data_IF_442146381165
#
_entry.id   IF_442146381165
#
_cell.length_a   1.000
_cell.length_b   1.000
_cell.length_c   1.000
_cell.angle_alpha   90.00
_cell.angle_beta   90.00
_cell.angle_gamma   90.00
#
_symmetry.space_group_name_H-M   'P 1'
#
loop_
_entity.id
_entity.type
_entity.pdbx_description
1 polymer ?
#
# COMPACT_ATOMS: atom_id res chain seq x y z
N UNK A 1 -19.40 13.22 25.84
CA UNK A 1 -19.13 12.02 25.00
C UNK A 1 -17.95 12.00 23.97
N UNK A 2 -18.73 13.35 23.03
CA UNK A 2 -17.17 13.57 21.98
C UNK A 2 -16.30 13.92 22.39
N UNK A 3 -16.22 14.74 23.56
CA UNK A 3 -14.58 14.90 23.79
C UNK A 3 -13.81 14.49 23.96
N UNK A 4 -14.87 13.04 24.69
CA UNK A 4 -13.48 11.96 25.31
C UNK A 4 -12.78 10.98 24.21
N UNK A 5 -14.25 11.06 23.19
CA UNK A 5 -13.63 9.83 22.22
C UNK A 5 -12.74 10.65 21.16
N UNK A 6 -12.69 12.11 21.45
CA UNK A 6 -11.07 12.75 20.72
C UNK A 6 -10.05 13.27 21.90
N UNK A 7 -10.56 12.77 23.03
CA UNK A 7 -9.29 12.82 23.59
C UNK A 7 -7.68 12.22 23.23
N UNK A 8 -6.54 13.13 23.41
CA UNK A 8 -5.47 12.47 23.18
C UNK A 8 -4.74 11.35 24.25
N UNK A 9 -5.57 11.49 25.66
CA UNK A 9 -4.84 10.60 26.38
C UNK A 9 -5.48 9.45 26.64
N UNK A 10 -6.88 9.73 25.68
CA UNK A 10 -7.82 8.11 25.87
C UNK A 10 -7.22 7.47 24.28
N UNK A 11 -6.61 8.14 23.35
CA UNK A 11 -5.88 7.85 22.33
C UNK A 11 -4.82 7.11 22.53
N UNK A 12 -3.84 7.77 23.37
CA UNK A 12 -3.08 6.89 23.97
C UNK A 12 -2.83 5.93 24.83
N UNK A 13 -4.06 5.84 25.66
CA UNK A 13 -3.90 4.99 26.48
C UNK A 13 -4.34 3.31 25.77
N UNK A 14 -5.81 4.05 24.67
CA UNK A 14 -6.23 2.74 23.80
C UNK A 14 -4.52 2.21 22.71
N UNK A 15 -3.79 2.89 22.48
CA UNK A 15 -2.83 2.54 21.78
C UNK A 15 -1.57 1.67 22.70
N UNK A 16 -1.69 1.92 24.48
CA UNK A 16 -0.97 0.71 24.94
C UNK A 16 -1.41 -0.40 24.92
N UNK A 17 -3.06 -0.74 25.17
CA UNK A 17 -3.49 -1.24 25.39
C UNK A 17 -3.42 -2.46 23.91
N UNK A 18 -2.98 -1.91 23.06
CA UNK A 18 -3.13 -2.15 21.41
C UNK A 18 -1.92 -3.12 21.25
N UNK A 19 -0.85 -1.87 22.01
CA UNK A 19 0.53 -2.76 22.25
C UNK A 19 0.08 -3.86 23.59
N UNK A 20 -0.17 -4.01 24.24
CA UNK A 20 -0.01 -5.09 25.18
C UNK A 20 -0.67 -6.35 24.61
N UNK A 21 -1.76 -6.09 24.11
CA UNK A 21 -2.63 -7.31 23.52
C UNK A 21 -1.57 -8.06 22.53
N UNK A 22 -0.80 -7.18 21.55
CA UNK A 22 -0.15 -7.82 20.63
C UNK A 22 1.11 -8.51 21.46
N UNK A 23 1.92 -7.92 22.57
CA UNK A 23 2.69 -8.82 23.31
C UNK A 23 1.96 -10.32 23.95
N UNK A 24 0.68 -9.77 24.50
CA UNK A 24 0.24 -11.10 25.18
C UNK A 24 0.07 -12.06 24.33
N UNK A 25 -0.70 -11.79 22.50
CA UNK A 25 -0.35 -13.01 21.68
C UNK A 25 0.95 -13.56 21.52
N UNK A 26 2.12 -12.54 21.26
CA UNK A 26 3.66 -13.43 21.68
C UNK A 26 3.79 -14.35 22.24
N UNK A 27 3.22 -13.98 23.43
CA UNK A 27 3.76 -14.81 24.75
C UNK A 27 2.65 -15.98 24.78
N UNK A 28 2.08 -16.72 24.11
CA UNK A 28 1.43 -17.91 23.43
C UNK A 28 2.75 -18.61 22.81
N UNK A 29 2.89 -20.06 23.49
CA UNK A 29 3.58 -21.03 23.82
C UNK A 29 3.23 -22.52 23.27
N UNK A 30 3.62 -23.24 22.61
CA UNK A 30 3.14 -24.90 22.63
C UNK A 30 3.70 -25.55 24.11
N UNK A 31 2.67 -26.04 25.09
CA UNK A 31 2.82 -26.53 25.96
C UNK A 31 3.69 -26.05 27.48
N UNK A 32 2.59 -24.59 27.62
CA UNK A 32 2.28 -23.82 28.58
C UNK A 32 2.41 -24.26 29.77
N UNK A 33 2.53 -23.78 31.24
CA UNK A 33 1.91 -24.14 31.95
C UNK A 33 0.30 -23.69 32.36
N UNK A 34 -0.44 -24.25 33.07
CA UNK A 34 -2.48 -24.00 32.76
C UNK A 34 -2.33 -22.74 33.63
N UNK A 35 -1.70 -22.21 34.41
CA UNK A 35 -1.28 -21.00 35.54
C UNK A 35 -1.01 -19.84 34.32
N UNK A 36 -0.42 -19.87 33.21
CA UNK A 36 0.49 -19.08 32.55
C UNK A 36 -0.35 -18.71 31.62
N UNK A 37 -1.24 -19.94 31.06
CA UNK A 37 -2.29 -19.64 30.10
C UNK A 37 -3.29 -18.97 30.76
N UNK A 38 -3.74 -19.62 31.86
CA UNK A 38 -5.11 -18.87 32.51
C UNK A 38 -4.65 -16.96 32.83
N UNK A 39 -3.66 -16.67 32.79
CA UNK A 39 -3.38 -15.21 33.18
C UNK A 39 -3.12 -15.09 31.76
N UNK A 40 -3.09 -15.08 31.14
CA UNK A 40 -3.24 -15.02 29.42
C UNK A 40 -4.53 -14.65 28.61
N UNK A 41 -4.78 -15.36 29.37
CA UNK A 41 -7.08 -15.66 29.28
C UNK A 41 -7.77 -14.38 29.97
N UNK A 42 -7.12 -14.20 31.09
CA UNK A 42 -7.54 -12.80 31.95
C UNK A 42 -6.69 -11.79 31.06
N UNK A 43 -6.01 -11.59 30.48
CA UNK A 43 -5.32 -10.29 30.17
C UNK A 43 -6.11 -9.92 28.95
N UNK A 44 -6.22 -11.51 27.92
CA UNK A 44 -7.13 -10.78 26.29
C UNK A 44 -8.22 -10.62 26.98
N UNK A 45 -8.93 -10.84 28.17
CA UNK A 45 -10.21 -10.78 28.34
C UNK A 45 -10.58 -8.97 29.07
N UNK A 46 -9.33 -8.61 29.86
CA UNK A 46 -9.49 -7.30 30.37
C UNK A 46 -9.03 -6.53 29.20
N UNK A 47 -8.16 -6.80 28.04
CA UNK A 47 -8.62 -5.67 26.67
C UNK A 47 -9.01 -5.88 25.78
N UNK A 48 -10.02 -6.99 25.62
CA UNK A 48 -11.13 -6.75 24.73
C UNK A 48 -12.21 -6.40 25.41
N UNK A 49 -12.37 -6.36 26.51
CA UNK A 49 -13.50 -5.16 27.36
C UNK A 49 -12.81 -3.53 27.47
N UNK A 50 -11.67 -3.42 27.62
CA UNK A 50 -11.35 -2.03 27.24
C UNK A 50 -11.55 -1.61 25.62
N UNK A 51 -11.56 -2.04 24.60
CA UNK A 51 -11.78 -2.24 23.62
C UNK A 51 -12.96 -2.32 23.33
N UNK A 52 -14.19 -3.27 24.17
CA UNK A 52 -15.32 -3.03 23.85
C UNK A 52 -16.10 -1.63 24.76
N UNK A 53 -15.43 -0.84 25.62
CA UNK A 53 -15.72 0.37 25.83
C UNK A 53 -15.38 0.93 25.00
N UNK A 54 -14.28 1.03 24.24
CA UNK A 54 -13.92 2.30 23.55
C UNK A 54 -14.95 2.23 22.24
N UNK A 55 -15.42 1.34 21.71
CA UNK A 55 -16.61 1.12 21.25
C UNK A 55 -17.47 1.23 21.41
N UNK A 56 -18.39 0.88 22.71
CA UNK A 56 -19.17 1.79 22.97
C UNK A 56 -19.17 3.80 23.25
N UNK A 57 -18.23 3.81 23.81
CA UNK A 57 -17.92 5.40 23.79
C UNK A 57 -17.56 6.23 22.20
N UNK A 58 -17.19 5.56 21.51
CA UNK A 58 -17.08 6.06 20.09
C UNK A 58 -18.40 6.13 19.58
N UNK A 59 -19.60 4.98 19.88
CA UNK A 59 -20.54 5.28 19.44
C UNK A 59 -21.56 6.31 19.83
N UNK A 60 -20.98 6.33 21.36
CA UNK A 60 -22.18 7.51 22.17
C UNK A 60 -21.47 8.73 21.45
N UNK A 61 -20.42 9.36 21.07
CA UNK A 61 -19.65 10.61 20.54
C UNK A 61 -19.81 10.19 19.31
N UNK A 62 -19.62 9.45 18.32
CA UNK A 62 -19.71 10.14 16.60
C UNK A 62 -21.30 9.55 16.02
N UNK A 63 -22.10 8.93 17.02
CA UNK A 63 -23.40 8.43 16.69
C UNK A 63 -23.28 7.09 15.58
N UNK A 64 -24.42 6.05 15.89
CA UNK A 64 -24.12 4.72 15.06
C UNK A 64 -24.03 5.15 13.80
N UNK A 65 -24.87 6.05 12.66
CA UNK A 65 -24.63 6.36 10.92
C UNK A 65 -22.87 6.97 10.85
N UNK A 66 -22.14 7.76 12.36
CA UNK A 66 -21.03 8.41 11.84
C UNK A 66 -20.08 7.56 12.25
N UNK A 67 -20.20 6.65 13.15
CA UNK A 67 -19.57 5.97 12.88
C UNK A 67 -18.96 4.30 12.13
N UNK A 68 -20.09 3.91 11.57
CA UNK A 68 -19.99 3.14 10.51
C UNK A 68 -19.13 3.24 8.74
N UNK A 69 -19.66 4.77 9.14
CA UNK A 69 -19.05 5.60 8.17
C UNK A 69 -17.34 5.64 7.54
N UNK A 70 -17.22 5.78 8.77
CA UNK A 70 -15.49 5.76 8.79
C UNK A 70 -15.04 4.43 8.22
N UNK A 71 -14.39 3.85 7.33
CA UNK A 71 -13.74 2.95 6.92
C UNK A 71 -12.81 2.14 8.25
N UNK A 72 -11.71 2.92 9.16
CA UNK A 72 -10.88 2.39 10.06
C UNK A 72 -11.49 2.01 11.61
N UNK A 73 -12.77 2.93 11.60
CA UNK A 73 -13.75 2.49 12.68
C UNK A 73 -14.87 1.40 11.98
N UNK A 74 -14.83 1.51 10.81
CA UNK A 74 -16.05 -0.02 10.63
C UNK A 74 -14.96 -1.12 11.01
N UNK A 75 -13.35 -1.56 10.12
CA UNK A 75 -12.73 -2.39 10.38
C UNK A 75 -12.41 -2.75 12.28
N UNK A 76 -11.95 -1.60 12.52
CA UNK A 76 -11.97 -1.76 14.19
C UNK A 76 -13.60 -2.48 14.90
N UNK A 77 -14.11 -1.99 14.75
CA UNK A 77 -15.56 -2.04 15.19
C UNK A 77 -16.09 -3.58 14.80
N UNK A 78 -15.78 -3.97 13.72
CA UNK A 78 -16.29 -5.69 13.20
C UNK A 78 -15.31 -6.60 14.17
N UNK A 79 -14.05 -6.03 14.35
CA UNK A 79 -12.74 -6.87 14.84
C UNK A 79 -13.46 -6.92 16.54
N UNK A 80 -14.01 -5.86 17.18
CA UNK A 80 -14.53 -5.71 18.40
C UNK A 80 -16.29 -7.03 18.70
N UNK A 81 -16.88 -6.70 17.71
CA UNK A 81 -17.89 -7.43 17.26
C UNK A 81 -17.36 -9.07 17.22
N UNK A 82 -16.74 -9.56 16.62
CA UNK A 82 -16.12 -10.79 16.55
C UNK A 82 -15.69 -11.39 17.85
N UNK A 83 -14.83 -10.60 18.67
CA UNK A 83 -14.06 -10.63 19.95
C UNK A 83 -15.70 -10.96 21.04
N UNK A 84 -16.54 -10.25 20.84
CA UNK A 84 -17.83 -10.39 21.60
C UNK A 84 -18.76 -11.84 21.06
N UNK A 85 -18.83 -12.10 20.09
CA UNK A 85 -19.95 -13.09 19.84
C UNK A 85 -18.85 -14.40 20.32
N UNK A 86 -17.75 -14.13 20.04
CA UNK A 86 -16.58 -15.57 20.83
C UNK A 86 -16.80 -15.63 22.14
N UNK A 87 -17.05 -14.09 22.86
CA UNK A 87 -17.10 -14.49 24.45
C UNK A 87 -18.09 -15.11 25.01
N UNK A 88 -19.77 -14.58 24.32
CA UNK A 88 -21.15 -15.04 24.41
C UNK A 88 -20.85 -16.81 23.89
N UNK A 89 -20.17 -16.93 23.07
CA UNK A 89 -20.28 -18.56 22.51
C UNK A 89 -19.21 -19.10 23.98
N UNK A 90 -18.29 -18.63 24.41
CA UNK A 90 -17.40 -19.21 25.25
C UNK A 90 -17.89 -19.66 26.30
N UNK A 91 -18.41 -17.99 27.08
CA UNK A 91 -19.42 -17.98 28.41
C UNK A 91 -21.38 -17.80 28.54
N UNK A 92 -21.58 -17.98 27.63
CA UNK A 92 -23.02 -17.99 27.28
C UNK A 92 -23.65 -19.34 28.03
N UNK A 93 -25.10 -18.92 28.08
CA UNK A 93 -25.89 -19.82 28.60
C UNK A 93 -25.81 -21.34 27.71
N UNK A 94 -25.31 -21.47 26.32
CA UNK A 94 -25.63 -22.48 25.91
C UNK A 94 -23.98 -22.69 25.79
N UNK A 95 -22.91 -22.36 26.34
CA UNK A 95 -21.91 -23.06 26.26
C UNK A 95 -21.73 -25.10 26.25
N UNK A 96 -23.28 -25.02 27.83
CA UNK A 96 -23.54 -26.42 27.83
C UNK A 96 -24.05 -27.37 26.79
N UNK A 97 -24.49 -26.28 25.80
CA UNK A 97 -25.54 -26.78 23.83
C UNK A 97 -24.29 -27.55 23.55
N UNK A 98 -24.19 -28.58 22.98
CA UNK A 98 -23.14 -29.13 21.89
C UNK A 98 -22.98 -28.22 20.64
N UNK A 99 -22.35 -27.19 21.15
CA UNK A 99 -22.49 -26.17 19.55
C UNK A 99 -21.62 -26.64 18.54
N UNK A 100 -21.73 -26.61 17.16
CA UNK A 100 -21.12 -27.43 16.24
C UNK A 100 -19.71 -27.14 16.19
N UNK A 101 -18.81 -28.16 16.67
CA UNK A 101 -16.80 -28.05 16.99
C UNK A 101 -16.18 -26.99 15.94
N UNK A 102 -17.00 -27.29 14.82
CA UNK A 102 -16.32 -26.52 13.50
C UNK A 102 -16.74 -24.96 13.45
N UNK A 103 -17.59 -24.37 13.38
CA UNK A 103 -17.73 -22.73 13.91
C UNK A 103 -17.00 -22.44 14.88
N UNK A 104 -17.02 -23.20 16.12
CA UNK A 104 -16.00 -22.78 17.21
C UNK A 104 -14.44 -23.12 16.66
N UNK A 105 -14.83 -23.58 15.75
CA UNK A 105 -12.67 -23.52 15.12
C UNK A 105 -12.33 -22.00 14.55
N UNK A 106 -13.48 -22.01 13.57
CA UNK A 106 -13.29 -20.77 12.36
C UNK A 106 -13.74 -19.82 13.53
N UNK A 107 -14.42 -19.37 14.59
CA UNK A 107 -14.44 -18.25 15.26
C UNK A 107 -12.79 -18.18 16.04
N UNK A 108 -12.19 -19.23 16.54
CA UNK A 108 -10.82 -19.61 17.16
C UNK A 108 -9.96 -18.58 16.30
N UNK A 109 -10.26 -19.12 14.87
CA UNK A 109 -9.08 -18.33 13.77
C UNK A 109 -9.41 -16.77 13.68
N UNK A 110 -10.35 -16.63 13.62
CA UNK A 110 -10.72 -14.54 13.62
C UNK A 110 -10.25 -14.09 15.07
N UNK A 111 -9.33 -15.02 15.88
CA UNK A 111 -8.59 -13.90 16.94
C UNK A 111 -7.41 -13.69 16.45
N UNK A 112 -6.95 -14.04 14.93
CA UNK A 112 -6.07 -13.01 14.57
C UNK A 112 -5.77 -12.07 13.75
N UNK A 113 -7.43 -11.49 13.28
CA UNK A 113 -7.73 -10.44 13.04
C UNK A 113 -7.59 -9.29 14.66
N UNK A 114 -7.25 -9.24 15.57
CA UNK A 114 -6.93 -8.50 16.67
C UNK A 114 -5.89 -8.43 16.37
N UNK A 115 -4.70 -8.70 15.71
CA UNK A 115 -3.78 -8.27 15.55
C UNK A 115 -3.39 -7.23 14.57
N UNK A 116 -4.37 -7.67 13.77
CA UNK A 116 -4.55 -6.38 12.64
C UNK A 116 -4.77 -5.20 13.24
N UNK A 117 -5.33 -5.08 14.34
CA UNK A 117 -5.76 -3.58 15.00
C UNK A 117 -4.59 -2.97 14.94
N UNK A 118 -2.92 -3.25 15.31
CA UNK A 118 -2.17 -2.30 15.30
C UNK A 118 -1.94 -1.50 13.54
N UNK A 119 -1.88 -2.13 12.70
CA UNK A 119 -1.92 -2.17 11.70
C UNK A 119 -2.91 -0.85 11.18
N UNK A 120 -4.41 -1.06 12.00
CA UNK A 120 -5.77 0.36 12.04
C UNK A 120 -5.44 1.27 12.85
N UNK A 121 -4.64 1.12 13.76
CA UNK A 121 -4.31 2.03 14.83
C UNK A 121 -2.91 3.21 14.68
N UNK A 122 -2.10 2.42 14.21
CA UNK A 122 -0.78 3.23 13.63
C UNK A 122 -1.09 3.71 12.98
N UNK A 123 -1.00 5.18 12.33
CA UNK A 123 -1.19 6.34 11.49
C UNK A 123 0.09 5.82 10.31
N UNK A 124 0.96 5.55 10.99
CA UNK A 124 2.11 5.44 9.84
C UNK A 124 1.70 3.81 8.90
N UNK A 125 1.35 2.89 9.68
CA UNK A 125 1.01 1.65 9.02
C UNK A 125 -0.05 1.61 8.22
N UNK A 126 -1.34 2.47 8.99
CA UNK A 126 -2.34 2.53 7.59
C UNK A 126 -2.10 3.91 6.56
N UNK A 127 -0.85 4.56 6.33
CA UNK A 127 -0.33 5.09 5.33
C UNK A 127 0.23 4.14 4.58
N UNK A 128 0.76 3.64 5.25
CA UNK A 128 1.69 2.12 4.50
C UNK A 128 0.49 1.78 3.31
N UNK A 129 -0.48 1.14 4.44
CA UNK A 129 -1.50 0.27 3.70
C UNK A 129 -2.63 0.86 2.74
N UNK A 130 -2.55 2.22 2.69
CA UNK A 130 -3.56 2.79 1.46
C UNK A 130 -2.19 3.17 0.46
N UNK A 131 -1.11 2.78 0.43
CA UNK A 131 -0.12 3.04 -0.70
C UNK A 131 -0.25 1.87 -1.28
N UNK A 132 0.12 0.96 -0.34
CA UNK A 132 0.05 -1.03 -1.25
C UNK A 132 -1.57 -0.66 -1.91
N UNK A 133 -2.66 -0.75 -1.47
CA UNK A 133 -4.09 -0.47 -1.81
C UNK A 133 -3.54 0.32 -3.19
N UNK A 134 -3.46 1.36 -3.18
CA UNK A 134 -3.37 2.63 -4.17
C UNK A 134 -2.25 1.67 -5.17
N UNK A 135 -1.06 1.24 -5.04
CA UNK A 135 -0.84 0.33 -5.86
C UNK A 135 -1.21 -0.92 -6.35
N UNK A 136 -1.99 -2.01 -6.09
CA UNK A 136 -2.86 -2.58 -6.87
C UNK A 136 -3.84 -2.04 -7.40
N UNK A 137 -4.51 -0.53 -7.91
CA UNK A 137 -4.79 -0.08 -8.10
C UNK A 137 -4.70 0.42 -9.57
N UNK A 138 -3.11 1.14 -9.44
CA UNK A 138 -2.34 0.90 -10.51
C UNK A 138 -1.71 -0.02 -11.30
N UNK A 139 -1.55 -1.33 -10.66
CA UNK A 139 -1.48 -2.36 -11.17
C UNK A 139 -2.64 -3.10 -11.75
N UNK A 140 -3.29 -2.61 -11.59
CA UNK A 140 -4.90 -3.49 -12.10
C UNK A 140 -5.01 -4.33 -13.48
N UNK A 141 -4.60 -3.22 -14.27
CA UNK A 141 -4.26 -4.05 -16.04
C UNK A 141 -3.42 -5.32 -15.92
N UNK A 142 -2.23 -4.59 -15.20
CA UNK A 142 -1.04 -5.59 -15.18
C UNK A 142 -1.50 -6.76 -14.65
N UNK A 143 -2.13 -7.00 -13.64
CA UNK A 143 -2.31 -8.16 -12.89
C UNK A 143 -3.54 -9.07 -13.43
N UNK A 144 -4.60 -8.36 -13.84
CA UNK A 144 -5.61 -9.15 -15.02
C UNK A 144 -4.56 -9.44 -16.10
N UNK A 145 -3.74 -9.27 -17.32
CA UNK A 145 -2.84 -9.30 -17.85
C UNK A 145 -2.45 -10.98 -17.99
N UNK A 146 -1.52 -10.82 -16.30
CA UNK A 146 -0.81 -11.59 -16.09
C UNK A 146 -1.82 -13.10 -15.49
N UNK A 147 -3.11 -12.54 -14.91
CA UNK A 147 -4.17 -14.01 -14.54
C UNK A 147 -4.61 -14.48 -15.56
N UNK A 148 -4.88 -13.51 -16.71
CA UNK A 148 -4.96 -14.32 -18.42
C UNK A 148 -4.37 -15.33 -19.10
N UNK A 149 -2.77 -14.70 -18.81
CA UNK A 149 -2.07 -15.63 -18.92
C UNK A 149 -2.12 -17.22 -18.32
N UNK A 150 -1.84 -16.76 -16.84
CA UNK A 150 -2.32 -18.15 -15.96
C UNK A 150 -3.30 -18.70 -16.50
N UNK A 151 -4.43 -18.09 -16.50
CA UNK A 151 -5.71 -19.22 -17.10
C UNK A 151 -5.31 -19.71 -18.68
N UNK A 152 -4.98 -18.94 -19.30
CA UNK A 152 -4.33 -19.47 -20.73
C UNK A 152 -3.73 -20.80 -20.44
N UNK A 153 -2.86 -20.91 -20.29
CA UNK A 153 -1.98 -21.43 -19.62
C UNK A 153 -2.16 -22.79 -18.57
N UNK A 154 -3.12 -22.73 -17.60
CA UNK A 154 -3.83 -23.26 -17.12
C UNK A 154 -4.74 -24.51 -17.48
N UNK A 155 -5.20 -23.73 -18.57
CA UNK A 155 -6.33 -24.67 -19.69
C UNK A 155 -5.65 -25.60 -20.57
N UNK A 156 -4.26 -24.93 -21.10
CA UNK A 156 -3.70 -26.21 -22.13
C UNK A 156 -2.71 -27.17 -20.89
N UNK A 157 -2.32 -27.00 -19.77
CA UNK A 157 -1.78 -27.98 -19.07
C UNK A 157 -2.90 -28.78 -18.45
N UNK A 158 -4.30 -28.62 -18.18
CA UNK A 158 -5.30 -29.39 -17.44
C UNK A 158 -5.32 -30.22 -19.61
N UNK A 159 -5.35 -29.54 -20.18
CA UNK A 159 -5.72 -30.48 -21.38
C UNK A 159 -4.48 -31.61 -21.68
N UNK A 160 -3.26 -30.83 -21.39
CA UNK A 160 -2.42 -31.82 -21.72
C UNK A 160 -1.55 -33.11 -20.32
N UNK A 161 -1.88 -32.57 -19.49
CA UNK A 161 -1.09 -33.37 -18.14
C UNK A 161 -2.49 -33.88 -17.58
N UNK A 162 -3.70 -33.32 -17.22
CA UNK A 162 -4.96 -33.66 -16.72
C UNK A 162 -5.27 -35.24 -16.56
N UNK A 163 -5.33 -35.93 -15.31
CA UNK A 163 -5.12 -37.20 -15.08
C UNK A 163 -4.26 -38.17 -15.49
N UNK A 164 -3.10 -37.55 -15.42
CA UNK A 164 -2.08 -38.20 -15.29
C UNK A 164 -1.52 -38.89 -14.32
N UNK A 165 -1.29 -40.06 -14.12
CA UNK A 165 -0.56 -41.04 -13.10
C UNK A 165 0.55 -40.12 -12.16
N UNK A 166 1.34 -39.78 -13.08
CA UNK A 166 2.71 -39.17 -12.58
C UNK A 166 2.78 -37.63 -12.13
N UNK A 167 1.19 -36.85 -11.94
CA UNK A 167 0.94 -35.55 -11.44
C UNK A 167 -0.03 -36.74 -10.19
N UNK A 168 -0.34 -37.42 -9.94
CA UNK A 168 -1.22 -37.89 -8.91
C UNK A 168 -0.63 -37.93 -7.48
N UNK A 169 -1.46 -37.47 -6.59
CA UNK A 169 -1.15 -38.00 -5.29
C UNK A 169 -0.19 -39.22 -4.68
N UNK A 170 1.46 -39.09 -4.60
CA UNK A 170 2.26 -40.21 -4.12
C UNK A 170 1.85 -41.00 -2.73
N UNK A 171 1.85 -42.10 -2.15
CA UNK A 171 1.41 -42.60 -0.67
C UNK A 171 2.80 -41.97 0.40
N UNK A 172 4.37 -41.13 -0.58
CA UNK A 172 5.35 -40.57 -0.10
C UNK A 172 5.08 -39.19 0.11
N UNK A 173 3.82 -38.52 -0.86
CA UNK A 173 3.33 -36.95 -1.00
C UNK A 173 2.12 -36.85 -0.58
N UNK A 174 2.16 -37.29 0.25
CA UNK A 174 0.50 -36.74 0.41
C UNK A 174 0.09 -35.40 1.18
N UNK A 175 0.29 -34.47 0.25
CA UNK A 175 0.25 -32.93 0.15
C UNK A 175 -0.01 -32.25 -0.77
N UNK A 176 -0.28 -30.80 -1.30
CA UNK A 176 -0.87 -30.04 -2.01
C UNK A 176 0.70 -30.40 -3.14
N UNK A 177 0.11 -31.39 -3.88
CA UNK A 177 1.21 -31.63 -5.09
C UNK A 177 1.10 -30.85 -6.61
N UNK A 178 2.00 -30.47 -7.17
CA UNK A 178 1.61 -29.63 -8.64
C UNK A 178 0.92 -30.95 -9.47
N UNK A 179 -0.66 -30.51 -9.48
CA UNK A 179 -1.21 -31.43 -10.50
C UNK A 179 -2.34 -30.39 -11.44
N UNK A 180 -2.90 -31.00 -12.96
CA UNK A 180 -3.04 -30.78 -13.78
C UNK A 180 -4.48 -31.40 -13.61
N UNK A 181 -5.24 -32.16 -13.09
CA UNK A 181 -6.93 -32.37 -13.04
C UNK A 181 -7.62 -31.56 -12.90
N UNK A 182 -7.50 -30.68 -12.72
CA UNK A 182 -8.61 -29.46 -12.49
C UNK A 182 -8.20 -28.46 -12.18
N UNK A 183 -8.92 -27.20 -12.91
CA UNK A 183 -8.35 -25.88 -13.43
C UNK A 183 -8.26 -25.07 -12.27
N UNK A 184 -8.05 -24.97 -11.12
CA UNK A 184 -7.97 -24.53 -9.78
C UNK A 184 -6.27 -25.02 -9.43
N UNK A 185 -6.55 -26.56 -9.29
CA UNK A 185 -4.91 -27.13 -9.41
C UNK A 185 -3.88 -26.70 -10.41
N UNK A 186 -4.23 -26.59 -11.77
CA UNK A 186 -3.64 -26.88 -13.02
C UNK A 186 -3.21 -24.88 -12.80
N UNK A 187 -4.41 -23.73 -12.02
CA UNK A 187 -4.02 -22.47 -11.95
C UNK A 187 -2.65 -22.32 -11.12
N UNK A 188 -2.59 -23.21 -9.63
CA UNK A 188 -2.17 -23.11 -8.73
C UNK A 188 -0.87 -23.92 -9.34
N UNK A 189 -0.45 -24.67 -10.19
CA UNK A 189 0.58 -25.45 -10.49
C UNK A 189 1.89 -24.43 -11.28
N UNK A 190 0.47 -23.79 -12.26
CA UNK A 190 1.14 -22.40 -13.43
C UNK A 190 1.40 -21.59 -12.35
N UNK A 191 0.58 -20.85 -11.49
CA UNK A 191 1.66 -19.71 -10.25
C UNK A 191 2.31 -20.34 -9.77
N UNK A 192 2.81 -21.65 -9.59
CA UNK A 192 3.95 -22.12 -8.57
C UNK A 192 5.16 -22.48 -9.58
N UNK A 193 4.61 -22.56 -11.09
CA UNK A 193 5.89 -22.42 -11.86
C UNK A 193 6.23 -20.85 -12.16
N UNK A 194 5.37 -19.73 -12.57
CA UNK A 194 5.83 -18.47 -12.68
C UNK A 194 6.69 -18.24 -11.33
N UNK A 195 6.87 -18.73 -10.20
CA UNK A 195 7.83 -17.97 -8.70
C UNK A 195 9.29 -19.23 -9.05
N UNK A 196 9.16 -19.47 -10.05
CA UNK A 196 9.99 -20.62 -10.88
C UNK A 196 10.70 -21.75 -9.34
N UNK A 197 9.25 -22.08 -8.72
CA UNK A 197 9.27 -22.98 -7.28
C UNK A 197 8.98 -24.46 -8.26
N UNK A 198 9.66 -25.14 -7.63
CA UNK A 198 9.55 -26.75 -8.19
C UNK A 198 9.36 -27.17 -9.86
N UNK A 199 10.12 -25.64 -10.59
CA UNK A 199 9.79 -26.14 -11.85
C UNK A 199 10.16 -27.59 -12.60
N UNK A 200 11.69 -28.07 -11.84
CA UNK A 200 12.53 -29.07 -12.69
C UNK A 200 11.71 -30.53 -12.01
N UNK A 201 11.53 -30.87 -11.19
CA UNK A 201 10.19 -32.00 -10.80
C UNK A 201 9.55 -31.57 -11.77
N UNK A 202 8.33 -30.68 -11.98
CA UNK A 202 7.16 -30.75 -12.66
C UNK A 202 7.27 -31.17 -14.06
N UNK A 203 8.36 -30.33 -14.57
CA UNK A 203 8.43 -29.86 -16.09
C UNK A 203 9.06 -31.97 -16.46
N UNK A 204 10.01 -32.52 -15.45
CA UNK A 204 10.06 -34.01 -15.93
C UNK A 204 9.07 -35.17 -15.92
N UNK A 205 7.93 -34.70 -14.49
CA UNK A 205 6.77 -36.00 -14.66
C UNK A 205 5.82 -35.01 -15.78
N UNK A 206 6.37 -33.72 -16.52
CA UNK A 206 5.32 -33.38 -18.00
C UNK A 206 6.13 -34.14 -18.86
N UNK A 207 7.51 -34.64 -19.09
CA UNK A 207 7.83 -35.48 -19.52
C UNK A 207 7.48 -36.70 -19.80
N UNK A 208 7.46 -37.09 -18.29
CA UNK A 208 7.06 -38.98 -18.00
C UNK A 208 5.66 -38.83 -18.52
N UNK A 209 4.73 -37.84 -18.41
CA UNK A 209 3.03 -37.47 -19.21
C UNK A 209 2.84 -37.91 -20.66
N UNK A 210 3.73 -36.85 -21.17
CA UNK A 210 3.17 -36.35 -22.68
C UNK A 210 4.62 -36.56 -23.60
N UNK A 211 6.04 -37.54 -22.92
CA UNK A 211 7.31 -37.14 -23.71
C UNK A 211 7.88 -35.84 -24.20
N UNK A 212 9.06 -36.08 -24.40
CA UNK A 212 9.87 -34.78 -24.03
C UNK A 212 9.84 -33.86 -24.69
N UNK A 213 8.60 -33.34 -25.31
CA UNK A 213 8.28 -32.49 -25.77
C UNK A 213 7.13 -31.44 -24.73
N UNK A 214 7.47 -32.48 -23.79
CA UNK A 214 6.40 -31.70 -22.51
C UNK A 214 7.11 -30.24 -22.24
N UNK A 215 8.43 -30.69 -22.29
CA UNK A 215 9.47 -29.27 -21.69
C UNK A 215 9.22 -28.02 -22.14
N UNK A 216 8.77 -28.07 -23.32
CA UNK A 216 8.64 -27.10 -24.06
C UNK A 216 7.26 -26.31 -23.51
N UNK A 217 6.62 -26.93 -23.33
CA UNK A 217 5.37 -25.98 -22.58
C UNK A 217 6.03 -25.63 -21.15
N UNK A 218 6.50 -25.94 -20.15
CA UNK A 218 6.96 -25.59 -19.21
C UNK A 218 8.35 -24.22 -18.91
N UNK A 219 9.09 -24.60 -20.17
CA UNK A 219 10.09 -23.48 -20.42
C UNK A 219 9.49 -22.27 -21.07
N UNK A 220 8.26 -22.67 -21.96
CA UNK A 220 7.77 -21.59 -22.79
C UNK A 220 7.15 -20.44 -21.48
N UNK A 221 6.55 -21.19 -20.59
CA UNK A 221 6.04 -20.31 -19.50
C UNK A 221 6.49 -19.62 -18.40
N UNK A 222 8.07 -20.28 -18.51
CA UNK A 222 8.90 -19.87 -17.11
C UNK A 222 9.24 -18.45 -17.93
N UNK A 223 9.93 -18.95 -19.33
CA UNK A 223 10.21 -17.43 -19.89
C UNK A 223 8.95 -16.03 -20.31
N UNK A 224 7.81 -16.73 -20.90
CA UNK A 224 6.73 -15.69 -20.85
C UNK A 224 6.01 -15.52 -19.46
N UNK A 225 6.12 -15.64 -18.48
CA UNK A 225 5.90 -15.86 -17.60
C UNK A 225 6.87 -14.42 -16.22
N UNK A 226 7.76 -14.90 -16.56
CA UNK A 226 8.97 -13.92 -16.25
C UNK A 226 9.09 -12.59 -17.11
N UNK A 227 9.12 -12.58 -17.89
CA UNK A 227 9.39 -11.22 -18.99
C UNK A 227 8.13 -10.65 -18.64
N UNK A 228 6.72 -11.09 -18.54
CA UNK A 228 5.68 -10.46 -17.93
C UNK A 228 6.15 -9.75 -16.65
N UNK A 229 6.55 -10.51 -15.95
CA UNK A 229 6.78 -9.69 -14.41
C UNK A 229 7.93 -9.04 -14.82
N UNK A 230 8.55 -9.17 -15.50
CA UNK A 230 10.07 -7.95 -15.31
C UNK A 230 9.11 -6.82 -15.87
N UNK A 231 8.67 -7.00 -16.99
CA UNK A 231 7.34 -5.92 -17.20
C UNK A 231 6.76 -5.20 -16.62
N UNK A 232 5.98 -6.05 -15.40
CA UNK A 232 5.43 -5.05 -13.94
C UNK A 232 6.09 -4.65 -13.70
N UNK A 233 7.31 -5.35 -13.54
CA UNK A 233 8.21 -4.42 -12.35
C UNK A 233 8.60 -3.02 -12.54
N UNK A 234 9.37 -3.07 -14.22
CA UNK A 234 9.64 -2.15 -14.93
C UNK A 234 8.71 -1.10 -14.86
N UNK A 235 7.10 -1.42 -15.04
CA UNK A 235 6.27 -0.39 -15.06
C UNK A 235 5.49 0.26 -13.52
N UNK A 236 5.84 -0.47 -12.94
CA UNK A 236 5.87 -0.33 -11.66
C UNK A 236 6.93 1.32 -10.92
N UNK A 237 8.57 0.41 -11.32
CA UNK A 237 9.29 1.61 -11.18
C UNK A 237 9.65 2.96 -12.11
N UNK A 238 8.97 2.69 -13.08
CA UNK A 238 8.67 4.10 -14.23
C UNK A 238 7.28 4.79 -13.84
N UNK A 239 6.45 4.30 -13.03
CA UNK A 239 5.27 5.28 -12.05
C UNK A 239 5.63 5.28 -11.26
N UNK A 240 6.44 5.09 -10.09
CA UNK A 240 6.84 5.23 -9.25
C UNK A 240 7.81 6.77 -9.33
N UNK A 241 8.63 6.83 -10.42
CA UNK A 241 9.87 7.70 -10.96
C UNK A 241 8.94 8.90 -11.38
N UNK A 242 7.63 8.35 -12.24
CA UNK A 242 6.87 9.52 -12.69
C UNK A 242 5.99 10.50 -11.29
N UNK A 243 5.44 10.14 -10.64
CA UNK A 243 5.02 10.32 -9.47
C UNK A 243 5.98 11.58 -8.65
N UNK A 244 6.71 11.47 -8.72
CA UNK A 244 7.64 12.67 -7.67
C UNK A 244 8.06 13.86 -8.78
N UNK A 245 7.48 13.76 -10.20
CA UNK A 245 7.49 15.01 -11.23
C UNK A 245 6.18 15.72 -10.43
N UNK A 246 6.41 16.72 -10.43
CA UNK A 246 5.22 17.55 -10.70
C UNK A 246 4.58 17.95 -11.43
N UNK A 247 2.94 17.83 -11.99
CA UNK A 247 2.36 18.00 -13.38
C UNK A 247 2.84 19.53 -13.90
N UNK A 248 3.29 19.59 -14.95
CA UNK A 248 3.68 21.23 -15.79
C UNK A 248 2.35 22.03 -15.28
N UNK A 249 2.93 23.10 -14.51
CA UNK A 249 1.52 24.29 -14.67
C UNK A 249 0.73 24.18 -15.74
N UNK A 250 -0.52 24.36 -15.24
CA UNK A 250 -1.64 24.12 -16.14
C UNK A 250 -1.65 26.05 -17.38
N UNK A 251 -1.96 25.58 -18.43
CA UNK A 251 -1.59 26.78 -19.01
C UNK A 251 -2.68 27.98 -18.42
N UNK A 252 -3.50 27.52 -17.48
CA UNK A 252 -4.78 28.13 -16.96
C UNK A 252 -3.59 29.32 -16.36
N UNK A 253 -2.77 28.82 -15.07
CA UNK A 253 -1.20 29.06 -14.43
C UNK A 253 -0.42 30.44 -14.74
N UNK A 254 -0.13 29.45 -16.24
CA UNK A 254 0.39 30.46 -17.15
C UNK A 254 -0.14 31.88 -17.79
N UNK A 255 -1.45 31.82 -17.89
CA UNK A 255 -1.99 33.12 -18.52
C UNK A 255 -2.68 34.13 -17.18
N UNK A 256 -2.86 33.50 -16.43
CA UNK A 256 -3.10 34.02 -14.76
C UNK A 256 -2.20 34.80 -14.39
N UNK A 257 -0.98 34.90 -14.35
CA UNK A 257 0.17 35.41 -14.24
C UNK A 257 -0.15 36.97 -14.80
N UNK A 258 -1.32 37.83 -14.55
CA UNK A 258 -1.15 39.35 -14.31
C UNK A 258 0.22 40.07 -14.78
N UNK A 259 0.37 40.60 -15.70
CA UNK A 259 1.61 41.23 -16.20
C UNK A 259 1.34 42.83 -15.43
N UNK A 260 2.49 43.00 -13.91
CA UNK A 260 2.08 44.07 -13.58
C UNK A 260 3.41 44.59 -14.53
N UNK A 261 3.07 45.64 -15.58
CA UNK A 261 4.01 46.96 -15.71
C UNK A 261 5.13 47.28 -14.67
N UNK A 262 6.40 46.83 -14.47
CA UNK A 262 7.43 47.58 -14.15
C UNK A 262 6.87 49.21 -14.43
N UNK A 263 6.21 49.78 -13.43
CA UNK A 263 6.09 50.95 -12.55
C UNK A 263 7.32 51.64 -12.63
N UNK A 264 8.23 52.64 -13.48
CA UNK A 264 9.42 53.23 -13.10
C UNK A 264 9.50 54.00 -11.99
N UNK A 265 10.28 54.00 -10.86
CA UNK A 265 10.41 54.09 -9.54
C UNK A 265 10.51 55.80 -9.79
N UNK A 266 9.51 56.19 -9.29
CA UNK A 266 9.69 57.97 -9.63
C UNK A 266 10.76 58.43 -8.48
N UNK A 267 12.02 58.39 -8.92
CA UNK A 267 13.35 58.75 -8.46
C UNK A 267 13.25 60.39 -7.69
N UNK A 268 12.18 60.59 -6.77
CA UNK A 268 11.89 61.96 -6.48
C UNK A 268 12.06 62.00 -4.89
N UNK A 269 11.80 60.42 -4.12
CA UNK A 269 11.66 60.84 -3.05
C UNK A 269 12.29 59.98 -2.49
N UNK A 270 13.54 59.26 -2.61
CA UNK A 270 14.80 58.71 -2.05
C UNK A 270 15.90 59.34 -1.76
N UNK A 271 15.91 60.82 -2.02
CA UNK A 271 17.14 61.63 -1.67
C UNK A 271 17.40 62.44 -0.32
N UNK A 272 15.68 62.43 0.25
CA UNK A 272 15.64 63.33 1.75
C UNK A 272 15.35 62.25 2.73
N UNK A 273 15.19 60.63 3.00
CA UNK A 273 15.28 59.80 4.04
C UNK A 273 16.69 59.43 4.11
N UNK A 274 18.17 59.66 3.75
CA UNK A 274 19.33 59.68 3.41
C UNK A 274 20.09 60.75 4.76
N UNK A 275 19.41 61.84 5.29
CA UNK A 275 20.09 62.25 5.85
C UNK A 275 19.76 62.43 7.60
N UNK A 276 18.99 61.47 8.15
CA UNK A 276 18.69 60.91 9.15
C UNK A 276 18.07 60.02 9.95
N UNK A 277 19.42 58.90 10.09
CA UNK A 277 19.65 58.30 11.44
C UNK A 277 20.76 57.16 11.01
N UNK A 278 21.63 58.74 11.32
CA UNK A 278 22.82 57.70 12.30
C UNK A 278 22.97 58.10 13.46
N UNK A 279 23.13 57.30 14.39
CA UNK A 279 23.09 57.49 15.76
C UNK A 279 21.74 56.61 16.75
N UNK A 280 21.32 55.77 17.23
CA UNK A 280 21.01 54.91 17.96
C UNK A 280 21.13 53.21 17.75
N UNK A 281 21.81 52.14 18.43
CA UNK A 281 22.23 51.72 19.70
C UNK A 281 22.30 50.52 18.98
N UNK A 282 22.63 49.32 19.80
CA UNK A 282 22.03 47.90 19.88
C UNK A 282 22.07 47.08 18.84
N UNK A 283 23.34 46.28 18.31
CA UNK A 283 23.38 45.01 18.38
C UNK A 283 22.16 44.07 17.48
N UNK A 284 23.68 43.53 16.86
CA UNK A 284 23.01 42.36 15.78
C UNK A 284 23.11 42.26 14.20
N UNK A 285 24.53 41.32 14.21
CA UNK A 285 25.29 40.57 12.77
C UNK A 285 23.94 40.89 11.56
N UNK A 286 24.01 41.03 10.82
CA UNK A 286 23.28 40.86 9.61
C UNK A 286 23.36 39.58 9.00
N UNK A 287 23.07 38.89 8.68
CA UNK A 287 23.08 37.55 7.74
C UNK A 287 23.77 37.68 6.47
N UNK A 288 25.41 37.40 6.23
CA UNK A 288 25.38 37.83 4.89
C UNK A 288 24.68 36.50 3.95
N UNK A 289 24.02 35.57 4.54
CA UNK A 289 23.28 35.29 3.21
C UNK A 289 21.70 35.80 2.65
N UNK A 290 21.80 37.06 3.14
CA UNK A 290 20.20 38.07 2.65
C UNK A 290 21.01 38.79 1.75
N UNK A 291 22.40 39.22 2.02
CA UNK A 291 22.86 40.50 0.89
C UNK A 291 23.67 39.46 0.12
N UNK A 292 24.07 38.41 -0.47
CA UNK A 292 23.98 37.52 -0.96
C UNK A 292 23.02 37.17 -2.22
N UNK A 293 22.00 36.75 -1.52
CA UNK A 293 20.55 36.79 -1.90
C UNK A 293 20.26 38.06 -3.01
N UNK A 294 20.45 39.27 -2.75
CA UNK A 294 20.32 40.50 -3.10
C UNK A 294 21.40 41.04 -3.96
N UNK A 295 22.67 40.27 -3.92
CA UNK A 295 23.76 40.62 -4.89
C UNK A 295 23.25 39.63 -6.12
N UNK A 296 22.84 38.58 -6.11
CA UNK A 296 22.48 37.55 -6.97
C UNK A 296 21.14 38.05 -7.28
N UNK A 297 20.34 38.39 -7.27
CA UNK A 297 18.95 39.07 -7.72
C UNK A 297 19.37 39.95 -8.32
N UNK A 298 20.46 41.14 -8.48
CA UNK A 298 21.10 41.98 -9.18
C UNK A 298 21.91 41.78 -10.33
N UNK A 299 22.17 40.89 -10.68
CA UNK A 299 23.38 40.10 -11.30
C UNK A 299 22.38 39.38 -12.91
N UNK A 300 20.99 38.77 -12.39
CA UNK A 300 20.62 37.75 -13.23
C UNK A 300 18.90 39.09 -14.09
N UNK A 301 19.78 39.59 -15.24
CA UNK A 301 18.28 40.27 -16.09
C UNK A 301 17.28 39.59 -16.36
N UNK A 302 16.18 39.79 -15.52
CA UNK A 302 14.72 38.81 -15.84
C UNK A 302 14.13 39.07 -17.01
N UNK A 303 14.68 39.72 -18.26
CA UNK A 303 14.77 39.57 -19.64
C UNK A 303 15.50 38.88 -20.03
N UNK A 304 16.85 38.38 -19.64
CA UNK A 304 17.90 37.64 -19.78
C UNK A 304 17.10 36.10 -19.78
N UNK A 305 16.78 35.92 -18.72
CA UNK A 305 16.02 34.69 -17.93
C UNK A 305 14.75 34.43 -19.49
N UNK A 306 13.96 35.36 -19.46
CA UNK A 306 12.68 35.27 -20.11
C UNK A 306 13.38 35.02 -21.82
N UNK A 307 14.21 35.32 -22.48
CA UNK A 307 14.70 35.27 -23.51
C UNK A 307 14.91 34.04 -23.77
N UNK A 308 15.68 33.65 -22.71
CA UNK A 308 16.25 32.24 -22.31
C UNK A 308 15.23 30.97 -22.41
N UNK A 309 14.26 31.53 -22.04
CA UNK A 309 12.81 30.18 -21.60
C UNK A 309 12.32 30.38 -23.10
N UNK A 310 11.58 31.60 -23.34
CA UNK A 310 10.91 31.68 -24.57
C UNK A 310 12.05 31.00 -25.82
N UNK A 311 13.33 31.23 -26.05
CA UNK A 311 14.44 30.56 -27.12
C UNK A 311 14.16 28.99 -26.73
N UNK A 312 14.68 28.76 -25.78
CA UNK A 312 13.89 26.90 -25.32
C UNK A 312 12.92 26.13 -25.99
N UNK A 313 11.52 27.20 -25.68
CA UNK A 313 10.67 26.80 -25.89
C UNK A 313 10.16 26.73 -27.60
N UNK A 314 10.68 27.82 -28.30
CA UNK A 314 11.14 27.93 -29.66
C UNK A 314 11.66 26.99 -30.64
N UNK A 315 12.88 26.90 -30.01
CA UNK A 315 13.62 25.51 -30.47
C UNK A 315 13.33 23.99 -30.40
N UNK A 316 12.71 23.50 -29.12
CA UNK A 316 11.56 22.65 -28.59
C UNK A 316 10.49 22.56 -30.16
N UNK A 317 9.83 23.11 -30.33
CA UNK A 317 9.11 23.45 -30.92
C UNK A 317 9.39 23.58 -32.73
N UNK A 318 10.52 24.04 -32.77
CA UNK A 318 10.79 23.65 -34.30
C UNK A 318 11.53 22.38 -34.43
N UNK A 319 11.99 21.80 -33.69
CA UNK A 319 12.75 20.43 -33.68
C UNK A 319 11.48 19.25 -33.89
N UNK A 320 9.98 19.24 -32.81
CA UNK A 320 8.69 18.69 -33.28
C UNK A 320 8.69 18.80 -34.43
N UNK A 321 8.60 20.43 -35.59
CA UNK A 321 7.87 20.32 -36.58
C UNK A 321 9.06 19.73 -37.66
N UNK A 322 10.40 19.60 -37.17
CA UNK A 322 10.98 19.21 -38.43
C UNK A 322 10.93 17.67 -38.61
N UNK A 323 10.65 16.76 -37.47
CA UNK A 323 10.38 15.48 -37.57
C UNK A 323 8.95 15.08 -38.44
N UNK A 324 8.04 15.86 -38.32
CA UNK A 324 6.41 15.83 -38.84
C UNK A 324 6.76 16.24 -40.28
N UNK A 325 7.96 16.95 -40.55
CA UNK A 325 8.41 17.23 -42.44
C UNK A 325 8.95 16.11 -43.23
N UNK A 326 9.55 15.30 -42.38
CA UNK A 326 10.59 14.17 -42.52
C UNK A 326 9.59 12.81 -43.08
N UNK A 327 8.40 12.76 -42.66
CA UNK A 327 7.34 11.83 -42.95
C UNK A 327 6.59 11.90 -43.73
N UNK A 328 6.49 13.22 -44.51
CA UNK A 328 5.96 13.57 -45.81
C UNK A 328 6.31 13.59 -46.86
N UNK A 329 7.56 12.89 -47.36
CA UNK A 329 8.26 12.97 -48.98
C UNK A 329 8.36 11.79 -49.08
#
# INVERSE_FOLDING_TARGET
FWDLAYSTWFNKFMMAVVLANVIALGMEYHGMSPEFANGLEIANLVMTSAFLLEFVVKHLGLGLVGYWREPWNLLDGAIVVTSVVELVLKYGPQASASTNTQALRAFRMLRILRSLRLLIRVESLRKLLRMVLKGFVVLKDFILLLALFIFIFSILGLQQFGGSPYFAPSPNNVGFSSNFDTLWQSAYTVFQLLTADNWVATSWDGMRARGTAAVLYFVAWIIVGNFVLLTLFLAILITNFQSDEEPPPSEDELTGAEYKPFAPDDQSETASTLGGTILGDGGGLKDPRNALQQRIARRTDPAAVYRLKKWMVLVGYHHGMMEHEKEEI
#
